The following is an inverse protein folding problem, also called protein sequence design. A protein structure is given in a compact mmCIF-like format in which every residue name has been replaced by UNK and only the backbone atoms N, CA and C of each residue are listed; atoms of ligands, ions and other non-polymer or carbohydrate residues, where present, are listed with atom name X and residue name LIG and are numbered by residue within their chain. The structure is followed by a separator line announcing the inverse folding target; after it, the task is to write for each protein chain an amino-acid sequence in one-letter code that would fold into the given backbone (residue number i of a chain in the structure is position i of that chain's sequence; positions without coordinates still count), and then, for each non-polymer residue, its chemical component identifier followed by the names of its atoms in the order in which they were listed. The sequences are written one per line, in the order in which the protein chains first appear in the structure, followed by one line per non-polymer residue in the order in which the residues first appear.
data_IF_005034905415
#
_entry.id   IF_005034905415
#
_cell.length_a   1.000
_cell.length_b   1.000
_cell.length_c   1.000
_cell.angle_alpha   90.00
_cell.angle_beta   90.00
_cell.angle_gamma   90.00
#
_symmetry.space_group_name_H-M   'P 1'
#
loop_
_entity.id
_entity.type
_entity.pdbx_description
1 polymer ?
#
# COMPACT_ATOMS: atom_id res chain seq x y z
N UNK A 1 7.53 3.03 -15.32
CA UNK A 1 7.55 4.31 -14.13
C UNK A 1 7.30 2.77 -12.76
N UNK A 2 8.46 2.49 -12.87
CA UNK A 2 8.49 1.11 -11.24
C UNK A 2 8.39 1.82 -10.17
N UNK A 3 7.42 1.29 -9.54
CA UNK A 3 7.01 1.79 -7.80
C UNK A 3 8.23 2.43 -7.22
N UNK A 4 7.60 3.67 -6.48
CA UNK A 4 8.98 4.33 -5.60
C UNK A 4 9.44 3.11 -4.58
N UNK A 5 10.83 3.08 -3.96
CA UNK A 5 11.26 2.80 -2.83
C UNK A 5 11.19 0.96 -3.76
N UNK A 6 11.40 0.82 -5.04
CA UNK A 6 11.58 -0.71 -5.04
C UNK A 6 13.01 -0.78 -5.59
N UNK A 7 13.31 -1.64 -4.89
CA UNK A 7 15.25 -2.07 -4.71
C UNK A 7 15.39 -3.11 -5.70
N UNK A 8 14.64 -3.87 -6.49
CA UNK A 8 14.77 -4.84 -7.99
C UNK A 8 14.46 -3.93 -8.93
N UNK A 9 13.33 -3.89 -8.76
CA UNK A 9 12.59 -2.79 -10.58
C UNK A 9 12.71 -1.25 -10.54
N UNK A 10 13.54 -0.92 -9.03
CA UNK A 10 13.15 0.78 -9.36
C UNK A 10 14.18 1.61 -8.73
N UNK A 11 14.21 2.20 -7.96
CA UNK A 11 15.13 3.47 -7.75
C UNK A 11 14.70 3.48 -5.81
N UNK A 12 16.18 3.24 -4.92
CA UNK A 12 15.24 3.81 -3.52
C UNK A 12 15.27 5.16 -3.43
N UNK A 13 14.43 5.61 -2.35
CA UNK A 13 14.60 6.81 -1.88
C UNK A 13 14.80 7.57 -0.57
N UNK A 14 15.72 8.19 0.15
CA UNK A 14 15.90 8.31 1.35
C UNK A 14 14.76 8.51 2.39
N UNK A 15 13.71 9.06 2.00
CA UNK A 15 12.65 9.36 3.16
C UNK A 15 12.05 8.02 2.92
N UNK A 16 11.92 7.11 1.85
CA UNK A 16 10.99 5.40 1.57
C UNK A 16 11.81 4.31 1.78
N UNK A 17 11.39 3.66 2.76
CA UNK A 17 12.58 2.88 3.22
C UNK A 17 12.38 1.54 2.75
N UNK A 18 11.12 1.46 1.86
CA UNK A 18 10.35 0.29 1.49
C UNK A 18 9.03 0.81 0.31
N UNK A 19 8.55 0.03 -1.00
CA UNK A 19 7.95 -0.18 -1.99
C UNK A 19 6.93 1.15 -1.23
N UNK A 20 6.73 2.12 -1.82
CA UNK A 20 5.44 2.79 -1.97
C UNK A 20 4.26 1.43 -2.50
N UNK A 21 3.71 0.49 -1.94
CA UNK A 21 2.58 -0.47 -1.90
C UNK A 21 2.10 -0.19 -0.88
N UNK A 22 0.85 -0.63 -1.01
CA UNK A 22 -0.06 -0.68 0.41
C UNK A 22 -1.55 -1.31 -0.40
N UNK A 23 -2.02 -2.36 0.09
CA UNK A 23 -3.51 -2.98 0.26
C UNK A 23 -4.49 -2.14 0.88
N UNK A 24 -4.75 -1.08 0.33
CA UNK A 24 -5.69 0.14 1.22
C UNK A 24 -7.54 -1.24 1.12
N UNK A 25 -7.15 -1.41 0.34
CA UNK A 25 -8.65 -2.53 0.16
C UNK A 25 -9.14 -3.49 -0.30
N UNK A 26 -9.19 -4.77 0.61
CA UNK A 26 -9.55 -5.90 0.29
C UNK A 26 -11.76 -6.28 0.25
N UNK A 27 -11.70 -7.38 -0.94
CA UNK A 27 -12.82 -7.21 -0.99
C UNK A 27 -13.21 -8.62 -1.29
N UNK A 28 -13.94 -9.62 -0.88
CA UNK A 28 -14.47 -10.72 -1.19
C UNK A 28 -15.28 -11.20 -0.88
N UNK A 29 -16.13 -12.31 -1.28
CA UNK A 29 -17.28 -13.10 -1.00
C UNK A 29 -16.93 -13.85 -0.15
N UNK A 30 -17.38 -13.28 1.35
CA UNK A 30 -17.34 -14.12 2.82
C UNK A 30 -17.80 -15.80 2.37
N UNK A 31 -16.52 -16.53 2.69
CA UNK A 31 -17.10 -18.38 2.36
C UNK A 31 -18.00 -18.79 3.03
N UNK A 32 -18.69 -18.40 4.73
CA UNK A 32 -19.56 -19.01 5.15
C UNK A 32 -20.66 -18.44 4.96
N UNK A 33 -20.72 -17.23 4.47
CA UNK A 33 -22.60 -16.52 4.60
C UNK A 33 -22.46 -16.08 2.74
N UNK A 34 -21.71 -16.35 1.92
CA UNK A 34 -21.80 -15.76 0.41
C UNK A 34 -21.89 -14.61 0.13
N UNK A 35 -22.39 -13.31 1.25
CA UNK A 35 -22.19 -11.89 1.60
C UNK A 35 -20.71 -11.26 0.92
N UNK A 36 -21.08 -10.51 0.12
CA UNK A 36 -19.63 -9.01 -0.21
C UNK A 36 -19.17 -8.29 0.99
N UNK A 37 -18.28 -8.87 1.53
CA UNK A 37 -17.71 -8.14 2.67
C UNK A 37 -16.10 -6.91 2.04
N UNK A 38 -16.15 -5.98 2.68
CA UNK A 38 -15.16 -4.95 2.32
C UNK A 38 -14.32 -4.44 3.44
N UNK A 39 -13.05 -4.89 3.05
CA UNK A 39 -12.01 -3.93 4.72
C UNK A 39 -11.55 -3.11 3.69
N UNK A 40 -11.35 -2.31 4.91
CA UNK A 40 -10.16 -0.88 4.34
C UNK A 40 -8.97 -0.98 5.48
N UNK A 41 -8.14 -0.59 4.84
CA UNK A 41 -6.33 -0.37 5.76
C UNK A 41 -6.16 1.33 5.57
N UNK A 42 -6.15 2.19 6.72
CA UNK A 42 -5.46 3.46 6.34
C UNK A 42 -4.09 3.32 5.50
N UNK A 43 -3.38 4.59 5.23
CA UNK A 43 -2.56 4.47 4.80
C UNK A 43 -0.99 4.39 5.86
N UNK A 44 -0.49 3.82 5.54
CA UNK A 44 0.55 3.43 6.85
C UNK A 44 1.02 4.94 7.21
N UNK A 45 1.51 5.06 8.24
CA UNK A 45 2.19 6.13 8.87
C UNK A 45 3.66 6.65 7.90
N UNK A 46 4.41 5.56 7.72
CA UNK A 46 5.85 5.50 6.92
C UNK A 46 5.04 6.23 5.59
N UNK A 47 4.57 5.67 5.04
CA UNK A 47 3.98 6.17 3.80
C UNK A 47 3.48 7.17 3.83
N UNK A 48 2.07 7.55 4.39
CA UNK A 48 1.73 9.40 4.53
C UNK A 48 2.61 9.78 4.45
N UNK A 49 3.78 9.99 5.46
CA UNK A 49 4.77 10.89 5.88
C UNK A 49 5.27 11.19 4.47
N UNK A 50 5.75 10.28 4.22
CA UNK A 50 6.80 10.49 2.51
C UNK A 50 5.76 11.31 1.41
N UNK A 51 4.10 11.68 1.36
CA UNK A 51 3.99 12.19 0.80
C UNK A 51 3.54 13.58 1.06
N UNK A 52 3.74 13.62 2.22
CA UNK A 52 3.80 15.28 2.86
C UNK A 52 5.76 16.05 2.65
N UNK A 53 6.38 15.28 1.94
CA UNK A 53 7.71 15.88 1.69
C UNK A 53 7.73 16.01 0.50
N UNK A 54 6.86 15.89 -0.81
CA UNK A 54 6.51 16.21 -1.50
C UNK A 54 5.82 17.52 -2.05
#
# INVERSE_FOLDING_TARGET
HPVAGDKIYGREFDNLTRQFLHSAVLQFSHPDTAKRVKYEAPLPGDISQFLNFC
#
